data_IF_607171596140
#
_entry.id   IF_607171596140
#
_cell.length_a   1.000
_cell.length_b   1.000
_cell.length_c   1.000
_cell.angle_alpha   90.00
_cell.angle_beta   90.00
_cell.angle_gamma   90.00
#
_symmetry.space_group_name_H-M   'P 1'
#
loop_
_entity.id
_entity.type
_entity.pdbx_description
1 polymer ?
#
# COMPACT_ATOMS: atom_id res chain seq x y z
N UNK A 1 24.38 9.68 -4.38
CA UNK A 1 23.17 9.52 -3.36
C UNK A 1 22.09 9.44 -4.99
N UNK A 2 21.05 8.57 -4.46
CA UNK A 2 20.03 8.68 -4.77
C UNK A 2 18.68 8.93 -4.08
N UNK A 3 17.98 9.99 -4.20
CA UNK A 3 16.73 10.54 -4.15
C UNK A 3 14.84 10.15 -4.53
N UNK A 4 14.48 10.13 -3.52
CA UNK A 4 12.89 10.06 -4.44
C UNK A 4 11.75 11.23 -3.55
N UNK A 5 11.55 11.83 -4.83
CA UNK A 5 9.74 12.68 -4.29
C UNK A 5 8.74 11.91 -4.66
N UNK A 6 7.59 11.93 -3.69
CA UNK A 6 6.05 11.30 -4.14
C UNK A 6 5.54 12.45 -3.53
N UNK A 7 4.18 12.84 -4.60
CA UNK A 7 4.03 13.42 -4.28
C UNK A 7 2.26 12.98 -4.63
N UNK A 8 0.97 12.83 -3.90
CA UNK A 8 0.01 12.61 -4.04
C UNK A 8 -1.21 13.93 -4.03
N UNK A 9 -2.36 13.76 -4.67
CA UNK A 9 -3.28 14.81 -4.58
C UNK A 9 -4.54 13.96 -4.56
N UNK A 10 -5.26 14.13 -3.33
CA UNK A 10 -6.72 14.33 -2.68
C UNK A 10 -7.77 14.81 -3.53
N UNK A 11 -8.40 14.78 -4.46
CA UNK A 11 -9.14 16.45 -4.65
C UNK A 11 -10.54 16.04 -3.52
N UNK A 12 -10.82 14.72 -3.17
CA UNK A 12 -12.29 15.10 -1.64
C UNK A 12 -11.69 15.79 -1.19
N UNK A 13 -10.44 15.59 -0.54
CA UNK A 13 -10.00 16.43 1.00
C UNK A 13 -9.20 17.70 0.78
N UNK A 14 -9.14 17.85 -0.76
CA UNK A 14 -8.37 19.10 -1.05
C UNK A 14 -7.20 19.24 -0.35
N UNK A 15 -6.40 17.99 -0.52
CA UNK A 15 -5.35 17.78 0.27
C UNK A 15 -4.21 16.68 -0.20
N UNK A 16 -2.96 17.64 0.03
CA UNK A 16 -1.70 16.76 -0.62
C UNK A 16 -0.57 16.65 0.23
N UNK A 17 -0.11 15.53 -0.49
CA UNK A 17 1.14 14.81 0.62
C UNK A 17 2.24 14.50 -0.10
N UNK A 18 3.16 14.55 0.36
CA UNK A 18 4.63 14.76 0.08
C UNK A 18 5.82 13.47 0.85
N UNK A 19 6.42 13.09 0.32
CA UNK A 19 7.29 12.22 0.62
C UNK A 19 8.95 11.88 -0.27
N UNK A 20 9.27 12.26 0.39
CA UNK A 20 11.01 12.38 0.39
C UNK A 20 12.06 11.34 1.04
N UNK A 21 12.54 11.02 -0.02
CA UNK A 21 13.31 9.19 0.39
C UNK A 21 14.91 9.73 0.10
N UNK A 22 15.56 9.31 0.99
CA UNK A 22 17.22 9.18 0.66
C UNK A 22 18.02 7.56 0.85
N UNK A 23 18.52 7.39 0.35
CA UNK A 23 19.00 5.85 0.29
C UNK A 23 20.66 6.52 0.75
N UNK A 24 20.60 5.50 2.21
CA UNK A 24 22.36 5.89 2.92
C UNK A 24 22.77 4.31 3.30
N UNK A 25 23.39 3.72 2.31
CA UNK A 25 23.99 2.51 2.20
C UNK A 25 22.59 1.18 2.12
N UNK A 26 22.79 0.44 3.29
CA UNK A 26 21.90 -0.59 2.83
C UNK A 26 20.15 -0.65 3.79
N UNK A 27 20.10 1.28 4.22
CA UNK A 27 19.02 1.73 4.77
C UNK A 27 18.54 2.94 3.96
N UNK A 28 17.68 3.04 4.28
CA UNK A 28 16.54 3.97 3.33
C UNK A 28 15.88 5.38 4.77
N UNK A 29 16.14 6.62 4.75
CA UNK A 29 15.41 7.48 5.39
C UNK A 29 14.54 8.30 4.91
N UNK A 30 12.95 8.32 5.39
CA UNK A 30 11.92 8.78 4.39
C UNK A 30 11.64 9.82 5.26
N UNK A 31 10.96 11.03 5.06
CA UNK A 31 10.42 12.07 5.46
C UNK A 31 9.13 12.27 4.99
N UNK A 32 7.86 12.16 5.41
CA UNK A 32 6.44 12.62 4.59
C UNK A 32 5.67 13.50 5.67
N UNK A 33 4.77 14.06 4.76
CA UNK A 33 4.14 15.41 5.16
C UNK A 33 2.94 14.65 4.85
N UNK A 34 1.74 14.91 5.38
CA UNK A 34 0.43 15.07 4.76
C UNK A 34 -0.76 16.18 5.03
N UNK A 35 -1.69 16.35 4.57
CA UNK A 35 -2.61 17.46 4.71
C UNK A 35 -2.03 19.14 4.41
N UNK A 36 -1.07 18.80 3.67
CA UNK A 36 -0.47 19.77 3.08
C UNK A 36 -0.91 20.64 2.31
N UNK A 37 -1.94 21.80 3.05
CA UNK A 37 -3.01 22.93 2.59
C UNK A 37 -1.72 24.04 2.21
N UNK A 38 -1.76 24.24 0.93
CA UNK A 38 -1.04 25.64 0.50
C UNK A 38 -1.75 27.30 1.55
N UNK A 39 -3.11 26.76 1.44
CA UNK A 39 -4.01 27.81 1.75
C UNK A 39 -3.28 27.97 3.25
N UNK A 40 -2.82 27.58 4.35
CA UNK A 40 -2.66 28.22 5.49
C UNK A 40 -1.13 28.10 5.60
N UNK A 41 -0.39 28.28 5.31
CA UNK A 41 1.17 27.97 5.30
C UNK A 41 1.97 26.49 5.41
N UNK A 42 2.77 26.42 5.92
CA UNK A 42 3.81 25.53 6.59
C UNK A 42 2.96 24.50 7.69
N UNK A 43 2.22 23.85 7.56
CA UNK A 43 1.75 23.13 9.18
C UNK A 43 2.90 21.50 9.07
N UNK A 44 3.50 21.11 10.20
CA UNK A 44 3.83 19.72 10.60
C UNK A 44 2.85 18.51 10.60
N UNK A 45 1.34 19.29 10.29
CA UNK A 45 0.57 18.13 10.53
C UNK A 45 0.84 16.82 9.46
N UNK A 46 0.44 15.65 9.97
CA UNK A 46 1.02 14.70 9.06
C UNK A 46 2.40 14.06 8.86
N UNK A 47 3.18 14.89 9.25
CA UNK A 47 4.88 14.76 9.76
C UNK A 47 5.11 13.51 9.94
N UNK A 48 6.00 12.52 9.51
CA UNK A 48 6.52 11.78 9.55
C UNK A 48 7.89 11.21 8.98
N UNK A 49 8.23 10.16 10.44
CA UNK A 49 9.56 10.07 9.99
C UNK A 49 10.08 8.68 10.27
N UNK A 50 10.61 8.07 8.99
CA UNK A 50 10.83 6.42 8.53
C UNK A 50 12.26 6.29 8.40
N UNK A 51 12.68 5.33 9.24
CA UNK A 51 13.78 4.25 8.93
C UNK A 51 13.96 2.92 8.23
N UNK A 52 14.36 2.41 7.43
CA UNK A 52 13.78 1.28 6.86
C UNK A 52 14.89 0.48 6.65
N UNK A 53 15.02 -0.88 6.41
CA UNK A 53 15.94 -1.69 5.83
C UNK A 53 14.90 -2.44 4.75
N UNK A 54 15.23 -2.61 4.03
CA UNK A 54 14.45 -3.27 2.92
C UNK A 54 14.57 -4.73 2.51
N UNK A 55 12.97 -5.21 3.23
CA UNK A 55 13.18 -6.76 3.46
C UNK A 55 13.86 -7.26 4.71
N UNK A 56 13.70 -6.16 5.53
CA UNK A 56 14.33 -6.46 6.67
C UNK A 56 13.35 -5.92 8.05
N UNK A 57 13.50 -4.23 8.03
CA UNK A 57 12.93 -3.93 9.18
C UNK A 57 11.95 -2.60 8.41
N UNK A 58 11.12 -1.58 8.88
CA UNK A 58 10.49 -0.46 9.07
C UNK A 58 10.41 0.72 10.50
N UNK A 59 10.92 1.39 10.94
CA UNK A 59 10.49 1.89 11.78
C UNK A 59 9.99 3.25 11.74
N UNK A 60 8.99 3.80 11.83
CA UNK A 60 7.81 4.66 11.45
C UNK A 60 7.46 5.39 12.71
N UNK A 61 7.97 7.04 12.65
CA UNK A 61 7.08 8.00 13.57
C UNK A 61 6.30 8.60 13.61
N UNK A 62 5.58 8.64 14.13
CA UNK A 62 4.35 10.14 13.71
C UNK A 62 4.40 10.97 14.55
N UNK A 63 5.31 12.08 14.07
CA UNK A 63 5.59 13.12 14.75
C UNK A 63 4.16 14.25 15.55
N UNK A 64 3.46 14.01 14.91
CA UNK A 64 1.88 15.43 15.80
C UNK A 64 1.45 14.07 16.58
N UNK A 65 1.55 12.66 16.56
CA UNK A 65 0.84 11.32 17.35
C UNK A 65 1.58 10.96 18.48
N UNK A 66 3.08 11.57 18.40
CA UNK A 66 4.20 10.75 18.85
C UNK A 66 3.69 9.07 19.00
N UNK A 67 3.61 8.34 18.27
CA UNK A 67 3.04 7.24 17.57
C UNK A 67 4.06 6.61 16.97
N UNK A 68 4.44 5.58 17.33
CA UNK A 68 6.28 4.77 16.98
C UNK A 68 5.30 3.18 16.43
N UNK A 69 5.76 2.88 15.40
CA UNK A 69 5.32 1.93 14.73
C UNK A 69 6.35 0.95 14.05
N UNK A 70 6.43 -0.61 14.29
CA UNK A 70 7.65 -1.49 13.71
C UNK A 70 6.90 -2.24 12.86
N UNK A 71 7.77 -2.47 11.74
CA UNK A 71 7.52 -3.88 11.24
C UNK A 71 8.94 -4.50 11.00
N UNK A 72 8.44 -5.46 10.71
CA UNK A 72 9.72 -6.96 10.68
C UNK A 72 9.26 -7.93 9.64
N UNK A 73 10.03 -7.87 9.00
CA UNK A 73 10.14 -8.37 7.51
C UNK A 73 10.76 -9.87 7.51
N UNK A 74 10.50 -10.98 7.56
CA UNK A 74 11.55 -12.33 7.31
C UNK A 74 10.80 -13.51 6.56
N UNK A 75 11.68 -14.15 5.71
CA UNK A 75 11.05 -15.28 4.86
C UNK A 75 11.80 -16.77 5.05
N UNK A 76 10.99 -17.58 5.20
CA UNK A 76 11.54 -18.59 5.98
C UNK A 76 10.83 -19.89 4.56
N UNK A 77 11.63 -21.15 4.52
CA UNK A 77 11.15 -21.80 3.65
C UNK A 77 10.29 -23.34 4.49
N UNK A 78 9.21 -23.27 3.72
CA UNK A 78 8.14 -24.38 3.71
C UNK A 78 8.06 -25.26 2.78
N UNK A 79 8.27 -26.38 3.06
CA UNK A 79 8.39 -27.35 1.59
C UNK A 79 9.21 -26.81 0.77
N UNK A 80 10.76 -26.47 0.50
CA UNK A 80 11.55 -25.38 -0.29
C UNK A 80 10.36 -24.13 -1.03
N UNK A 81 9.15 -23.94 -0.56
CA UNK A 81 8.35 -22.92 -0.95
C UNK A 81 8.88 -21.64 -0.32
N UNK A 82 8.87 -20.50 -0.54
CA UNK A 82 8.96 -19.37 0.24
C UNK A 82 7.90 -18.57 1.17
N UNK A 83 7.76 -18.36 2.76
CA UNK A 83 6.92 -18.31 3.62
C UNK A 83 7.52 -17.21 4.06
N UNK A 84 6.70 -15.62 3.00
CA UNK A 84 7.20 -14.36 3.95
C UNK A 84 6.34 -14.44 4.70
N UNK A 85 6.77 -13.60 6.42
CA UNK A 85 6.33 -13.08 7.03
C UNK A 85 6.51 -11.71 7.51
N UNK A 86 5.45 -10.86 8.07
CA UNK A 86 5.92 -9.80 8.73
C UNK A 86 5.14 -9.49 9.60
N UNK A 87 5.55 -9.02 10.68
CA UNK A 87 5.00 -8.68 12.30
C UNK A 87 4.94 -6.60 12.33
N UNK A 88 3.32 -6.34 12.34
CA UNK A 88 3.27 -5.13 12.60
C UNK A 88 3.22 -4.92 14.14
N UNK A 89 3.71 -3.90 15.05
CA UNK A 89 3.16 -3.32 15.70
C UNK A 89 3.26 -1.98 16.12
N UNK A 90 1.90 -1.47 16.43
CA UNK A 90 1.37 0.45 16.45
C UNK A 90 1.77 0.01 17.93
N UNK A 91 2.15 1.05 18.01
CA UNK A 91 2.51 1.41 19.65
C UNK A 91 1.27 1.88 20.52
N UNK A 92 1.01 3.28 19.86
CA UNK A 92 -0.50 4.04 20.30
C UNK A 92 -1.82 3.40 20.28
N UNK A 93 -1.77 2.27 19.35
CA UNK A 93 -3.21 1.55 19.43
C UNK A 93 -2.74 0.41 20.21
N UNK A 94 -1.99 -0.30 20.92
CA UNK A 94 -1.22 -1.72 21.06
C UNK A 94 -1.70 -2.52 20.47
N UNK A 95 -1.91 -2.44 19.02
CA UNK A 95 -2.39 -3.72 17.89
C UNK A 95 -0.82 -4.10 17.59
N UNK A 96 -1.23 -5.45 17.20
CA UNK A 96 -0.48 -6.22 16.82
C UNK A 96 -1.15 -7.02 15.45
N UNK A 97 -0.33 -6.62 14.34
CA UNK A 97 -0.69 -7.57 13.39
C UNK A 97 0.35 -8.32 12.65
N UNK A 98 -0.15 -9.75 12.03
CA UNK A 98 0.61 -10.56 11.63
C UNK A 98 0.11 -11.17 9.99
N UNK A 99 1.32 -10.97 9.19
CA UNK A 99 1.51 -10.89 7.91
C UNK A 99 1.41 -12.64 7.38
N UNK A 100 1.10 -13.38 6.82
CA UNK A 100 1.81 -14.62 5.97
C UNK A 100 1.89 -14.01 4.27
N UNK A 101 2.72 -14.70 3.66
CA UNK A 101 1.94 -14.87 2.11
C UNK A 101 3.20 -16.28 1.97
N UNK A 102 2.31 -17.52 1.52
CA UNK A 102 3.10 -18.72 0.88
C UNK A 102 2.88 -18.48 -0.37
N UNK A 103 4.08 -18.45 -1.20
CA UNK A 103 4.50 -18.50 -2.37
C UNK A 103 5.09 -19.98 -3.05
N UNK A 104 3.22 -20.35 -3.93
CA UNK A 104 3.37 -21.89 -4.31
C UNK A 104 4.37 -21.64 -5.72
N UNK A 105 4.53 -21.00 -6.28
CA UNK A 105 4.89 -21.20 -7.82
C UNK A 105 5.01 -19.61 -8.07
N UNK A 106 5.55 -19.23 -10.20
CA UNK A 106 5.46 -18.11 -10.14
C UNK A 106 4.20 -17.33 -10.28
N UNK A 107 2.72 -18.01 -10.19
CA UNK A 107 1.66 -17.22 -10.88
C UNK A 107 0.64 -17.63 -9.56
N UNK A 108 1.15 -18.51 -8.63
CA UNK A 108 0.32 -19.02 -6.78
C UNK A 108 0.73 -18.62 -5.87
N UNK A 109 -0.38 -17.64 -5.39
CA UNK A 109 0.46 -17.55 -3.88
C UNK A 109 -0.86 -17.19 -2.57
N UNK A 110 -1.01 -17.36 -1.77
CA UNK A 110 -2.06 -17.24 -0.48
C UNK A 110 -1.02 -16.90 0.25
N UNK A 111 -2.19 -15.61 0.88
CA UNK A 111 -1.89 -14.78 1.96
C UNK A 111 -2.82 -14.82 3.14
N UNK A 112 -2.24 -14.84 4.62
CA UNK A 112 -3.09 -14.34 5.27
C UNK A 112 -2.77 -12.66 5.97
N UNK A 113 -3.75 -12.18 6.65
CA UNK A 113 -3.27 -11.14 7.32
C UNK A 113 -4.49 -11.14 8.50
N UNK A 114 -3.79 -11.24 10.04
CA UNK A 114 -4.20 -11.48 11.28
C UNK A 114 -3.91 -10.32 12.24
N UNK A 115 -5.58 -9.70 12.70
CA UNK A 115 -5.07 -8.82 13.95
C UNK A 115 -5.35 -9.60 15.14
N UNK A 116 -3.97 -9.51 16.23
CA UNK A 116 -4.00 -10.59 17.42
C UNK A 116 -5.02 -9.91 18.31
N UNK A 117 -5.68 -10.97 19.01
CA UNK A 117 -6.63 -10.25 19.66
C UNK A 117 -8.17 -9.99 19.18
N UNK A 118 -7.95 -9.66 18.47
CA UNK A 118 -9.55 -9.31 17.51
C UNK A 118 -10.68 -10.42 16.90
N UNK A 119 -10.32 -11.60 16.64
CA UNK A 119 -10.58 -12.35 16.01
C UNK A 119 -10.81 -12.09 14.08
N UNK A 120 -9.90 -10.91 14.04
CA UNK A 120 -10.11 -10.55 12.62
C UNK A 120 -8.93 -11.30 11.54
N UNK A 121 -9.42 -12.11 10.50
CA UNK A 121 -8.52 -12.75 9.89
C UNK A 121 -9.06 -12.37 8.31
N UNK A 122 -8.01 -12.12 7.35
CA UNK A 122 -8.53 -12.33 6.11
C UNK A 122 -7.18 -12.87 5.26
N UNK A 123 -7.98 -13.74 4.86
CA UNK A 123 -7.03 -14.50 3.57
C UNK A 123 -7.70 -14.30 1.90
N UNK A 124 -6.55 -14.40 1.30
CA UNK A 124 -6.32 -13.74 -0.02
C UNK A 124 -5.67 -14.76 -0.72
N UNK A 125 -6.08 -14.99 -2.11
CA UNK A 125 -5.32 -16.11 -2.70
C UNK A 125 -5.26 -15.00 -3.74
N UNK A 126 -4.06 -15.65 -4.76
CA UNK A 126 -3.93 -14.87 -5.85
C UNK A 126 -3.42 -16.05 -7.53
N UNK A 127 -3.84 -15.15 -8.50
CA UNK A 127 -2.99 -16.23 -9.25
C UNK A 127 -3.22 -15.29 -10.36
N UNK A 128 -1.69 -15.54 -11.01
CA UNK A 128 -1.50 -14.85 -12.61
C UNK A 128 -1.23 -15.59 -13.63
N UNK A 129 -2.97 -15.55 -14.55
CA UNK A 129 -2.71 -16.10 -15.61
C UNK A 129 -2.01 -15.68 -16.74
N UNK A 130 -1.30 -15.98 -17.65
CA UNK A 130 -0.43 -16.08 -18.57
C UNK A 130 0.89 -15.04 -18.51
N UNK A 131 1.23 -14.79 -17.38
CA UNK A 131 1.84 -13.34 -16.74
C UNK A 131 1.74 -12.21 -16.95
N UNK A 132 -0.02 -11.84 -17.30
CA UNK A 132 -0.36 -10.39 -17.44
C UNK A 132 -1.30 -10.40 -16.77
N UNK A 133 -2.54 -11.46 -16.31
CA UNK A 133 -4.06 -11.17 -15.76
C UNK A 133 -3.40 -11.34 -14.35
N UNK A 134 -3.49 -10.33 -13.46
CA UNK A 134 -3.75 -11.33 -12.37
C UNK A 134 -4.94 -11.51 -11.49
N UNK A 135 -5.89 -12.16 -10.63
CA UNK A 135 -6.91 -12.47 -10.03
C UNK A 135 -6.58 -12.94 -8.36
N UNK A 136 -7.20 -12.14 -7.82
CA UNK A 136 -7.16 -11.55 -5.96
C UNK A 136 -8.42 -11.95 -5.67
N UNK A 137 -9.27 -12.65 -5.20
CA UNK A 137 -10.28 -13.52 -4.22
C UNK A 137 -9.88 -13.20 -2.68
N UNK A 138 -10.23 -12.36 -2.28
CA UNK A 138 -10.22 -12.13 -0.63
C UNK A 138 -11.51 -12.54 -0.09
N UNK A 139 -11.39 -12.92 1.23
CA UNK A 139 -12.25 -13.47 2.19
C UNK A 139 -11.68 -12.68 3.97
N UNK A 140 -13.15 -11.73 4.24
CA UNK A 140 -12.93 -11.08 5.43
C UNK A 140 -13.50 -12.36 6.39
N UNK A 141 -12.87 -13.30 7.42
CA UNK A 141 -13.57 -14.05 8.27
C UNK A 141 -14.53 -13.08 9.33
N UNK A 142 -13.76 -11.90 9.70
CA UNK A 142 -14.73 -11.50 10.44
C UNK A 142 -15.97 -10.37 10.10
N UNK A 143 -16.05 -10.38 8.68
CA UNK A 143 -17.47 -9.77 8.35
C UNK A 143 -18.05 -10.72 7.44
N UNK A 144 -17.23 -11.98 7.41
CA UNK A 144 -18.34 -13.03 6.54
C UNK A 144 -18.54 -12.30 5.21
N UNK A 145 -17.54 -12.17 4.43
CA UNK A 145 -17.75 -11.14 3.53
C UNK A 145 -15.81 -11.37 2.02
N UNK A 146 -16.87 -11.71 0.82
CA UNK A 146 -15.76 -11.36 -0.08
C UNK A 146 -15.24 -10.10 -0.52
N UNK A 147 -13.97 -9.99 -0.84
CA UNK A 147 -13.36 -8.88 -1.88
C UNK A 147 -13.10 -9.44 -3.26
N UNK A 148 -12.83 -8.80 -3.82
CA UNK A 148 -12.01 -8.83 -5.10
C UNK A 148 -11.82 -7.84 -6.29
N UNK A 149 -10.47 -8.39 -6.75
CA UNK A 149 -9.64 -7.26 -7.38
C UNK A 149 -9.22 -8.62 -9.11
N UNK A 150 -9.17 -7.46 -9.97
CA UNK A 150 -8.44 -8.30 -10.84
C UNK A 150 -7.65 -7.20 -11.69
N UNK A 151 -6.28 -7.41 -11.59
CA UNK A 151 -5.41 -6.46 -12.49
C UNK A 151 -4.82 -6.94 -13.99
N UNK A 152 -4.48 -6.51 -14.75
CA UNK A 152 -3.93 -6.19 -15.99
C UNK A 152 -2.96 -5.64 -16.25
N UNK A 153 -1.67 -6.22 -16.97
CA UNK A 153 -0.78 -5.77 -17.34
C UNK A 153 -1.34 -5.20 -19.23
N UNK A 154 -1.24 -4.03 -19.61
CA UNK A 154 -1.78 -3.46 -20.85
C UNK A 154 -0.12 -2.95 -20.92
N UNK A 155 -0.09 -2.87 -22.88
CA UNK A 155 1.07 -1.48 -23.01
C UNK A 155 2.07 -1.21 -22.74
N UNK A 156 3.12 -2.01 -22.86
CA UNK A 156 4.54 -2.15 -22.05
C UNK A 156 4.37 -1.85 -20.35
N UNK A 157 4.47 -0.84 -19.94
CA UNK A 157 4.70 -0.70 -18.36
C UNK A 157 3.31 -0.52 -17.74
N UNK A 158 2.06 -0.06 -18.43
CA UNK A 158 0.62 0.16 -17.83
C UNK A 158 0.14 -1.07 -17.33
N UNK A 159 -0.23 -1.13 -16.10
CA UNK A 159 -1.45 -1.95 -15.43
C UNK A 159 -2.52 -0.89 -14.90
N UNK A 160 -3.93 -1.88 -15.18
CA UNK A 160 -5.17 -1.52 -14.99
C UNK A 160 -5.25 -2.35 -13.56
N UNK A 161 -5.99 -1.97 -12.73
CA UNK A 161 -6.63 -2.69 -11.61
C UNK A 161 -7.88 -2.04 -11.50
N UNK A 162 -9.15 -3.18 -11.40
CA UNK A 162 -10.51 -2.91 -11.29
C UNK A 162 -10.57 -3.95 -9.74
N UNK A 163 -11.11 -2.88 -8.24
CA UNK A 163 -11.13 -4.12 -7.34
C UNK A 163 -12.79 -3.43 -6.93
N UNK A 164 -13.48 -4.46 -6.42
CA UNK A 164 -14.83 -4.74 -5.38
C UNK A 164 -15.00 -5.16 -3.87
N UNK A 165 -14.77 -3.93 -3.24
CA UNK A 165 -15.13 -4.40 -1.65
C UNK A 165 -16.99 -4.66 -1.55
N UNK A 166 -17.18 -6.07 -1.11
CA UNK A 166 -18.82 -6.18 -1.27
C UNK A 166 -19.64 -5.65 -0.10
N UNK A 167 -18.50 -5.68 1.33
CA UNK A 167 -19.29 -4.86 2.66
C UNK A 167 -19.75 -3.81 2.29
N UNK A 168 -18.71 -3.05 2.02
CA UNK A 168 -18.82 -1.40 1.73
C UNK A 168 -19.00 -0.76 0.36
N UNK A 169 -19.59 -1.98 -0.36
CA UNK A 169 -20.28 -1.65 -1.53
C UNK A 169 -19.08 -0.67 -2.88
N UNK A 170 -17.96 -0.93 -2.28
CA UNK A 170 -17.04 0.71 -3.15
C UNK A 170 -16.83 -0.50 -4.35
N UNK A 171 -16.59 0.19 -5.72
CA UNK A 171 -15.71 -0.53 -6.91
C UNK A 171 -14.85 0.65 -7.21
N UNK A 172 -13.94 0.54 -7.42
CA UNK A 172 -12.55 0.98 -7.41
C UNK A 172 -11.97 0.81 -9.16
N UNK A 173 -11.06 1.60 -9.54
CA UNK A 173 -10.12 1.36 -10.51
C UNK A 173 -9.50 2.32 -10.40
N UNK A 174 -7.90 1.47 -10.49
CA UNK A 174 -6.81 2.16 -10.49
C UNK A 174 -6.08 1.88 -12.41
N UNK A 175 -5.40 3.21 -12.20
CA UNK A 175 -4.26 2.67 -13.34
C UNK A 175 -2.60 3.48 -12.58
N UNK A 176 -2.06 2.47 -13.08
CA UNK A 176 -0.16 2.85 -12.66
C UNK A 176 0.51 2.84 -14.02
N UNK A 177 1.21 3.72 -14.49
CA UNK A 177 2.38 3.10 -15.21
C UNK A 177 3.62 3.46 -14.21
N UNK A 178 4.63 2.62 -14.84
CA UNK A 178 6.27 2.34 -13.97
C UNK A 178 7.23 3.03 -15.15
N UNK A 179 7.79 4.12 -15.60
CA UNK A 179 8.90 4.71 -16.58
C UNK A 179 10.24 4.52 -15.73
N UNK A 180 11.07 3.44 -16.24
CA UNK A 180 12.35 3.10 -15.32
C UNK A 180 13.32 4.61 -15.94
N UNK A 181 12.73 5.41 -16.44
CA UNK A 181 13.87 6.71 -16.98
C UNK A 181 13.22 7.62 -16.64
N UNK A 182 12.13 7.84 -16.06
CA UNK A 182 11.49 9.74 -15.89
C UNK A 182 10.22 9.71 -14.74
N UNK A 183 9.94 8.32 -14.36
CA UNK A 183 9.21 8.47 -12.85
C UNK A 183 7.84 7.57 -12.84
N UNK A 184 7.00 7.13 -12.09
CA UNK A 184 6.01 6.16 -11.84
C UNK A 184 4.14 7.17 -11.50
N UNK A 185 3.98 7.28 -12.17
CA UNK A 185 2.28 7.52 -11.43
C UNK A 185 1.31 6.58 -11.63
N UNK A 186 0.46 7.06 -10.47
CA UNK A 186 -0.92 5.82 -10.31
C UNK A 186 -1.89 7.08 -10.55
N UNK A 187 -3.26 6.85 -10.43
CA UNK A 187 -4.52 7.66 -10.86
C UNK A 187 -5.14 6.30 -10.69
N UNK A 188 -5.73 6.73 -9.72
CA UNK A 188 -7.34 5.86 -8.62
C UNK A 188 -8.69 6.84 -8.78
N UNK A 189 -9.87 5.83 -9.17
CA UNK A 189 -10.74 6.27 -8.84
C UNK A 189 -11.86 5.52 -8.12
N UNK A 190 -12.54 5.79 -7.02
CA UNK A 190 -13.82 4.73 -6.67
C UNK A 190 -14.88 5.30 -6.43
N UNK A 191 -16.01 4.69 -6.15
CA UNK A 191 -17.09 4.77 -6.35
C UNK A 191 -18.15 4.01 -4.95
N UNK A 192 -18.38 4.24 -4.55
CA UNK A 192 -19.68 3.44 -3.23
C UNK A 192 -20.94 3.86 -3.92
N UNK A 193 -21.42 2.49 -4.39
CA UNK A 193 -22.43 1.65 -5.03
C UNK A 193 -23.80 1.90 -4.43
N UNK A 194 -23.37 2.05 -2.97
CA UNK A 194 -24.72 2.16 -2.02
C UNK A 194 -25.03 3.29 -1.58
N UNK A 195 -24.40 4.83 -2.58
CA UNK A 195 -24.88 6.12 -2.31
C UNK A 195 -25.27 6.42 -3.95
N UNK A 196 -26.15 6.33 -4.15
CA UNK A 196 -26.67 6.70 -5.77
C UNK A 196 -26.54 8.39 -6.49
N UNK A 197 -25.53 9.31 -5.44
CA UNK A 197 -25.70 10.67 -5.60
C UNK A 197 -23.99 11.15 -5.43
N UNK A 198 -23.25 10.08 -4.88
CA UNK A 198 -21.64 10.75 -4.86
C UNK A 198 -20.92 11.04 -6.01
N UNK A 199 -20.26 11.76 -6.18
CA UNK A 199 -19.17 11.72 -7.05
C UNK A 199 -17.91 10.92 -7.32
N UNK A 200 -17.66 10.31 -7.73
CA UNK A 200 -16.29 9.27 -7.58
C UNK A 200 -15.14 10.42 -7.20
N UNK A 201 -14.34 9.68 -6.04
CA UNK A 201 -13.12 9.74 -5.39
C UNK A 201 -12.37 9.80 -6.13
N UNK A 202 -11.87 10.64 -6.64
CA UNK A 202 -10.17 10.45 -7.39
C UNK A 202 -9.01 11.38 -6.43
N UNK A 203 -7.67 10.32 -7.01
CA UNK A 203 -6.76 10.66 -6.08
C UNK A 203 -5.81 10.15 -7.72
N UNK A 204 -5.01 11.49 -7.20
CA UNK A 204 -3.50 11.19 -8.55
C UNK A 204 -2.43 11.32 -7.99
N UNK A 205 -1.34 10.80 -8.29
CA UNK A 205 0.06 10.40 -7.25
C UNK A 205 1.43 9.95 -8.09
N UNK A 206 2.26 11.08 -8.45
CA UNK A 206 3.51 10.87 -8.83
C UNK A 206 4.88 10.94 -8.26
N UNK A 207 5.58 10.04 -8.41
CA UNK A 207 7.10 9.55 -8.01
C UNK A 207 7.97 10.30 -9.00
N UNK A 208 8.82 10.96 -8.39
CA UNK A 208 10.24 11.38 -8.97
C UNK A 208 11.78 10.84 -8.64
N UNK A 209 12.40 10.13 -9.17
CA UNK A 209 14.02 9.69 -9.12
C UNK A 209 14.63 10.58 -9.29
N UNK A 210 15.66 11.02 -8.62
CA UNK A 210 17.10 11.94 -8.58
C UNK A 210 18.06 11.41 -7.89
N UNK A 211 19.17 11.70 -9.12
CA UNK A 211 20.58 11.29 -8.48
C UNK A 211 21.06 13.02 -7.87
N UNK A 212 21.74 12.79 -6.72
CA UNK A 212 22.32 13.59 -5.84
C UNK A 212 23.47 13.08 -5.41
#
# INVERSE_FOLDING_TARGET
MKATLKTKYDADKSGAASTLAVNAGDVKLRASITDATIINGPSLNGLALSVEKPGFFIVDYNVPKKDLRFQFMNTVKVAEKPLNLTYIHSWADNRTILDGTLVFDSANKVSANHTLGSGNCKLKYTYVHEGATTFEPSYDVAKNSWDFAVSRKVYGDDVFKATYQTTSKVLGLEWTRNLKSSGNFKVVASVNMADESKRPKVTAESTWNFEV
#
